data_IF_832451794296
#
_entry.id   IF_832451794296
#
_cell.length_a   1.000
_cell.length_b   1.000
_cell.length_c   1.000
_cell.angle_alpha   90.00
_cell.angle_beta   90.00
_cell.angle_gamma   90.00
#
_symmetry.space_group_name_H-M   'P 1'
#
loop_
_entity.id
_entity.type
_entity.pdbx_description
1 polymer ?
#
# COMPACT_ATOMS: atom_id res chain seq x y z
N UNK A 1 8.13 -10.27 -17.50
CA UNK A 1 7.17 -10.56 -15.87
C UNK A 1 8.40 -9.47 -15.28
N UNK A 2 7.91 -9.07 -14.31
CA UNK A 2 8.80 -8.42 -13.18
C UNK A 2 8.54 -8.89 -12.09
N UNK A 3 9.84 -9.40 -10.91
CA UNK A 3 10.13 -10.36 -10.05
C UNK A 3 10.50 -8.92 -9.35
N UNK A 4 10.65 -9.04 -7.64
CA UNK A 4 11.79 -7.97 -6.54
C UNK A 4 12.35 -9.14 -6.61
N UNK A 5 14.15 -8.61 -6.54
CA UNK A 5 15.17 -9.39 -6.08
C UNK A 5 15.07 -9.62 -4.92
N UNK A 6 15.27 -10.97 -4.14
CA UNK A 6 14.69 -11.38 -2.65
C UNK A 6 15.52 -10.45 -1.52
N UNK A 7 16.85 -9.76 -1.67
CA UNK A 7 17.30 -8.83 -1.41
C UNK A 7 16.63 -7.51 -0.93
N UNK A 8 15.05 -7.21 -1.87
CA UNK A 8 14.46 -5.98 -1.86
C UNK A 8 13.62 -5.95 -0.61
N UNK A 9 13.33 -7.42 -0.24
CA UNK A 9 12.33 -7.50 1.00
C UNK A 9 12.84 -6.88 1.75
N UNK A 10 14.07 -7.66 2.59
CA UNK A 10 14.83 -6.72 3.15
C UNK A 10 15.05 -5.29 3.63
N UNK A 11 15.37 -4.80 2.64
CA UNK A 11 15.76 -3.62 1.68
C UNK A 11 14.86 -2.80 1.75
N UNK A 12 13.38 -3.07 0.91
CA UNK A 12 12.48 -2.03 0.69
C UNK A 12 11.06 -2.18 0.49
N UNK A 13 11.16 -3.29 0.99
CA UNK A 13 9.28 -3.92 0.50
C UNK A 13 9.10 -4.38 1.73
N UNK A 14 9.80 -4.79 2.27
CA UNK A 14 9.49 -5.36 4.11
C UNK A 14 10.10 -5.47 5.51
N UNK A 15 11.19 -4.03 5.36
CA UNK A 15 12.10 -3.84 5.98
C UNK A 15 11.35 -4.53 7.49
N UNK A 16 10.41 -4.30 7.99
CA UNK A 16 9.85 -4.48 9.76
C UNK A 16 9.71 -6.04 9.71
N UNK A 17 9.48 -6.24 8.63
CA UNK A 17 9.17 -7.85 9.30
C UNK A 17 10.54 -8.70 9.73
N UNK A 18 10.18 -9.73 10.02
CA UNK A 18 11.25 -10.56 10.39
C UNK A 18 12.11 -10.99 9.61
N UNK A 19 13.23 -11.52 9.78
CA UNK A 19 14.05 -12.40 8.14
C UNK A 19 13.43 -13.58 7.83
N UNK A 20 12.66 -14.88 8.18
CA UNK A 20 11.81 -15.48 8.44
C UNK A 20 10.39 -15.19 7.23
N UNK A 21 9.99 -13.86 7.48
CA UNK A 21 8.73 -13.56 6.78
C UNK A 21 9.51 -13.29 5.65
N UNK A 22 10.47 -12.06 5.80
CA UNK A 22 11.54 -11.73 4.19
C UNK A 22 11.48 -12.96 3.28
N UNK A 23 12.12 -13.94 3.93
CA UNK A 23 12.26 -14.91 3.13
C UNK A 23 11.05 -15.55 2.39
N UNK A 24 9.89 -15.78 3.61
CA UNK A 24 8.81 -16.36 2.89
C UNK A 24 7.93 -15.43 1.86
N UNK A 25 8.17 -14.06 2.04
CA UNK A 25 6.80 -12.92 1.14
C UNK A 25 8.10 -13.27 -0.75
N UNK A 26 9.23 -13.44 -0.26
CA UNK A 26 10.28 -13.36 -1.30
C UNK A 26 9.68 -14.36 -2.26
N UNK A 27 9.93 -15.75 -1.75
CA UNK A 27 9.22 -17.32 -1.91
C UNK A 27 8.16 -17.27 -3.10
N UNK A 28 7.12 -16.41 -2.41
CA UNK A 28 5.84 -16.55 -2.37
C UNK A 28 5.07 -15.46 -3.32
N UNK A 29 6.35 -14.71 -3.65
CA UNK A 29 5.76 -13.56 -4.56
C UNK A 29 5.24 -13.80 -5.86
N UNK A 30 4.40 -13.44 -6.37
CA UNK A 30 4.00 -13.36 -7.59
C UNK A 30 4.42 -12.03 -8.66
N UNK A 31 4.65 -12.91 -9.97
CA UNK A 31 5.73 -11.48 -11.18
C UNK A 31 3.95 -10.42 -11.12
N UNK A 32 4.58 -9.38 -11.58
CA UNK A 32 3.82 -8.23 -12.19
C UNK A 32 4.10 -8.50 -13.90
N UNK A 33 2.88 -8.32 -14.40
CA UNK A 33 3.04 -7.95 -16.43
C UNK A 33 3.17 -6.21 -15.88
N UNK A 34 4.11 -6.17 -16.97
CA UNK A 34 4.41 -4.37 -17.01
C UNK A 34 3.10 -3.98 -17.71
N UNK A 35 2.18 -4.56 -18.69
CA UNK A 35 0.86 -3.93 -18.61
C UNK A 35 0.49 -3.54 -17.77
N UNK A 36 0.55 -3.93 -16.12
CA UNK A 36 -0.25 -3.74 -15.46
C UNK A 36 0.20 -1.64 -14.72
N UNK A 37 1.33 -1.41 -15.32
CA UNK A 37 2.30 -0.40 -14.90
C UNK A 37 1.76 0.65 -16.19
N UNK A 38 1.58 0.10 -17.42
CA UNK A 38 1.56 0.63 -18.93
C UNK A 38 0.06 1.04 -19.44
N UNK A 39 -0.73 -0.06 -19.76
CA UNK A 39 -1.92 0.00 -19.77
C UNK A 39 -2.64 1.78 -19.11
N UNK A 40 -3.38 2.37 -19.33
CA UNK A 40 -4.50 3.05 -19.37
C UNK A 40 -5.85 2.63 -18.46
N UNK A 41 -5.81 3.05 -17.66
CA UNK A 41 -7.26 2.76 -16.96
C UNK A 41 -8.45 3.55 -17.36
N UNK A 42 -9.35 3.22 -17.07
CA UNK A 42 -10.48 4.44 -17.80
C UNK A 42 -10.55 5.29 -16.60
N UNK A 43 -12.29 6.05 -16.39
CA UNK A 43 -12.27 6.87 -14.90
C UNK A 43 -11.92 6.25 -14.06
N UNK A 44 -10.93 6.69 -13.40
CA UNK A 44 -11.06 5.71 -12.15
C UNK A 44 -12.52 6.14 -11.34
N UNK A 45 -12.55 5.42 -10.03
CA UNK A 45 -13.14 5.52 -9.38
C UNK A 45 -13.51 6.40 -8.28
N UNK A 46 -12.02 6.63 -7.67
CA UNK A 46 -11.96 7.35 -7.07
C UNK A 46 -12.50 8.85 -7.22
N UNK A 47 -12.92 9.49 -8.25
CA UNK A 47 -13.46 10.43 -8.74
C UNK A 47 -14.52 10.91 -8.58
N UNK A 48 -15.48 9.38 -8.35
CA UNK A 48 -17.12 9.33 -8.05
C UNK A 48 -17.42 8.60 -6.54
N UNK A 49 -16.14 8.30 -6.01
CA UNK A 49 -16.48 7.79 -4.36
C UNK A 49 -15.67 8.24 -3.43
N UNK A 50 -15.90 8.11 -2.45
CA UNK A 50 -15.38 8.31 -1.07
C UNK A 50 -14.47 7.76 -1.19
N UNK A 51 -12.87 7.81 -0.59
CA UNK A 51 -11.56 7.49 -0.57
C UNK A 51 -10.64 6.97 1.07
N UNK A 52 -10.26 5.93 1.16
CA UNK A 52 -9.71 6.62 2.19
C UNK A 52 -8.01 5.92 1.92
N UNK A 53 -6.83 6.75 2.97
CA UNK A 53 -5.85 6.51 2.27
C UNK A 53 -4.34 6.45 3.38
N UNK A 54 -4.04 5.31 3.70
CA UNK A 54 -2.84 5.05 4.34
C UNK A 54 -1.58 5.56 3.64
N UNK A 55 -1.11 6.14 4.74
CA UNK A 55 0.19 6.76 4.12
C UNK A 55 1.22 6.12 4.81
N UNK A 56 2.20 5.37 4.47
CA UNK A 56 3.20 4.17 5.05
C UNK A 56 4.59 5.45 5.14
N UNK A 57 4.90 5.82 5.99
CA UNK A 57 5.62 6.73 5.95
C UNK A 57 7.28 6.62 5.94
N UNK A 58 7.94 5.00 6.33
CA UNK A 58 9.03 4.43 6.05
C UNK A 58 9.14 3.79 4.88
N UNK A 59 7.98 3.72 3.93
CA UNK A 59 7.32 3.07 2.41
C UNK A 59 9.07 3.58 2.09
N UNK A 60 9.69 2.19 1.41
CA UNK A 60 11.38 2.26 0.78
C UNK A 60 10.77 2.21 -1.06
N UNK A 61 9.74 1.84 -1.19
CA UNK A 61 8.70 1.77 -2.63
C UNK A 61 8.46 2.60 -3.34
N UNK A 62 7.74 3.26 -2.41
CA UNK A 62 6.56 4.33 -3.01
C UNK A 62 7.04 5.40 -2.03
N UNK A 63 8.03 6.32 -2.15
CA UNK A 63 7.97 7.30 -0.91
C UNK A 63 6.97 8.42 -0.72
N UNK A 64 7.00 8.73 0.67
CA UNK A 64 5.06 9.54 1.30
C UNK A 64 5.27 10.60 0.47
N UNK A 65 5.85 11.50 -0.17
CA UNK A 65 5.51 12.43 -0.86
C UNK A 65 4.66 12.53 -1.94
N UNK A 66 5.14 11.17 -2.56
CA UNK A 66 4.25 10.24 -3.58
C UNK A 66 2.58 10.34 -2.82
N UNK A 67 3.04 9.14 -2.16
CA UNK A 67 1.15 9.05 -1.39
C UNK A 67 0.64 10.21 -1.19
N UNK A 68 1.45 11.06 -0.29
CA UNK A 68 0.45 12.20 0.10
C UNK A 68 0.16 13.34 -1.05
N UNK A 69 1.06 13.24 -2.13
CA UNK A 69 0.25 13.29 -3.73
C UNK A 69 -1.26 13.11 -3.86
N UNK A 70 -0.69 11.60 -4.30
CA UNK A 70 -1.81 10.92 -4.72
C UNK A 70 -2.86 11.14 -3.75
N UNK A 71 -3.23 10.74 -2.59
CA UNK A 71 -4.19 11.11 -1.68
C UNK A 71 -4.66 12.43 -1.64
N UNK A 72 -4.21 13.15 -1.81
CA UNK A 72 -4.37 14.88 -1.70
C UNK A 72 -5.16 14.82 -3.33
N UNK A 73 -4.97 14.43 -4.04
CA UNK A 73 -5.09 14.34 -5.45
C UNK A 73 -6.72 13.29 -5.76
N UNK A 74 -7.30 12.87 -4.81
CA UNK A 74 -8.28 11.77 -4.48
C UNK A 74 -8.62 12.30 -3.47
N UNK A 75 -8.76 13.40 -2.70
CA UNK A 75 -9.30 14.33 -1.59
C UNK A 75 -9.87 13.19 -0.87
N UNK A 76 -8.55 12.31 -0.84
CA UNK A 76 -9.47 10.83 0.48
C UNK A 76 -8.93 11.54 2.07
N UNK A 77 -9.57 10.57 2.50
CA UNK A 77 -9.11 10.72 3.89
C UNK A 77 -8.07 10.22 4.54
N UNK A 78 -6.94 10.50 5.08
CA UNK A 78 -5.56 10.41 5.14
C UNK A 78 -5.50 9.82 6.91
N UNK A 79 -5.00 8.64 6.97
CA UNK A 79 -4.19 7.91 8.35
C UNK A 79 -2.45 8.21 8.09
N UNK A 80 -1.65 8.36 8.60
CA UNK A 80 -0.43 8.12 8.18
C UNK A 80 0.21 7.15 9.65
N UNK A 81 1.06 6.68 9.34
CA UNK A 81 1.27 6.08 10.16
C UNK A 81 3.12 5.18 9.63
N UNK A 82 4.03 5.01 10.63
CA UNK A 82 5.03 4.79 10.61
C UNK A 82 5.68 3.34 10.00
N UNK A 83 4.77 2.53 8.86
CA UNK A 83 4.94 1.42 8.66
C UNK A 83 5.47 1.18 6.89
N UNK A 84 6.18 0.10 7.12
CA UNK A 84 6.74 -0.02 5.60
C UNK A 84 6.14 -0.22 4.27
N UNK A 85 6.18 -0.72 3.06
CA UNK A 85 5.58 -1.28 1.77
C UNK A 85 4.37 -1.88 1.93
N UNK A 86 4.72 -2.95 3.27
CA UNK A 86 3.43 -3.58 3.21
C UNK A 86 2.88 -4.04 4.87
N UNK A 87 2.22 -2.56 5.30
CA UNK A 87 1.33 -2.84 6.21
C UNK A 87 0.47 -4.03 6.63
N UNK A 88 0.02 -4.30 5.86
CA UNK A 88 -0.77 -5.88 5.90
C UNK A 88 -0.49 -6.81 6.62
N UNK A 89 1.29 -7.01 6.45
CA UNK A 89 1.78 -7.98 7.21
C UNK A 89 2.56 -7.61 8.08
N UNK A 90 2.79 -6.35 7.93
CA UNK A 90 3.95 -5.78 8.95
C UNK A 90 2.99 -4.93 10.24
N UNK A 91 1.93 -4.57 10.25
CA UNK A 91 1.25 -3.50 10.45
C UNK A 91 -0.17 -3.63 10.50
N UNK A 92 -0.76 -5.25 10.91
CA UNK A 92 -2.05 -5.18 10.12
C UNK A 92 -3.06 -4.52 11.12
N UNK A 93 -3.19 -3.93 12.36
CA UNK A 93 -3.90 -3.57 13.57
C UNK A 93 -3.85 -2.09 12.56
N UNK A 94 -3.08 -1.51 11.88
CA UNK A 94 -3.43 0.09 11.37
C UNK A 94 -4.31 -0.29 9.51
N UNK A 95 -3.62 -0.93 9.21
CA UNK A 95 -4.48 -1.50 7.51
C UNK A 95 -6.10 -1.64 8.95
N UNK A 96 -6.54 -2.59 9.49
CA UNK A 96 -7.76 -2.94 10.11
C UNK A 96 -8.64 -1.39 10.50
N UNK A 97 -8.07 -0.26 10.96
CA UNK A 97 -8.50 0.70 11.65
C UNK A 97 -9.39 1.58 10.08
N UNK A 98 -8.04 1.95 9.51
CA UNK A 98 -8.48 2.30 8.32
C UNK A 98 -9.68 1.80 7.38
N UNK A 99 -10.03 0.40 7.17
CA UNK A 99 -11.12 -0.60 6.63
C UNK A 99 -12.26 0.02 7.66
N UNK A 100 -12.02 -0.25 9.14
CA UNK A 100 -12.87 0.00 9.86
C UNK A 100 -13.97 1.81 9.81
N UNK A 101 -12.66 2.50 9.57
CA UNK A 101 -13.27 3.85 9.26
C UNK A 101 -14.06 4.05 7.75
N UNK A 102 -13.69 3.57 7.02
CA UNK A 102 -14.27 3.74 5.67
C UNK A 102 -15.77 2.55 6.03
N UNK A 103 -15.89 1.41 6.46
CA UNK A 103 -16.84 1.12 7.14
C UNK A 103 -18.13 1.84 7.36
N UNK A 104 -17.30 1.98 8.42
CA UNK A 104 -18.13 3.09 9.74
C UNK A 104 -18.73 4.37 8.96
N UNK A 105 -18.00 4.81 8.35
CA UNK A 105 -18.25 6.44 7.30
C UNK A 105 -19.43 5.89 6.11
N UNK A 106 -19.08 4.55 5.60
CA UNK A 106 -20.33 4.55 4.52
C UNK A 106 -21.49 3.80 4.90
N UNK A 107 -21.47 3.41 6.02
CA UNK A 107 -23.22 2.17 6.72
C UNK A 107 -23.27 3.69 7.94
N UNK A 108 -23.05 4.74 8.13
CA UNK A 108 -24.06 5.54 8.69
C UNK A 108 -24.49 7.16 8.67
N UNK A 109 -24.03 6.83 6.98
CA UNK A 109 -24.07 7.57 6.40
C UNK A 109 -26.12 8.29 5.69
#
# INVERSE_FOLDING_TARGET
MIYLPEAAFAAAFAQHAAAEEQTLLAAVQRPISPACITLAVGRPLWKDRPSWFLVAEEDRMIVRETQRFMATRMKARVRSHQVDHTPIVTAPGVVVEIIRDAVHDVVTR
#
